data_IF_369541686785
#
_entry.id   IF_369541686785
#
_cell.length_a   1.000
_cell.length_b   1.000
_cell.length_c   1.000
_cell.angle_alpha   90.00
_cell.angle_beta   90.00
_cell.angle_gamma   90.00
#
_symmetry.space_group_name_H-M   'P 1'
#
loop_
_entity.id
_entity.type
_entity.pdbx_description
1 polymer ?
#
# COMPACT_ATOMS: atom_id res chain seq x y z
N UNK A 1 -18.63 8.06 -6.93
CA UNK A 1 -17.57 7.28 -6.08
C UNK A 1 -15.98 7.31 -6.02
N UNK A 2 -15.42 7.49 -4.62
CA UNK A 2 -14.40 7.15 -4.51
C UNK A 2 -13.52 5.88 -4.90
N UNK A 3 -12.39 6.32 -5.42
CA UNK A 3 -11.69 4.90 -5.63
C UNK A 3 -10.36 5.47 -5.20
N UNK A 4 -9.99 4.65 -4.19
CA UNK A 4 -8.21 4.69 -3.49
C UNK A 4 -7.42 3.71 -4.05
N UNK A 5 -6.43 3.41 -4.37
CA UNK A 5 -5.57 2.80 -5.05
C UNK A 5 -4.10 3.24 -3.63
N UNK A 6 -4.02 2.18 -3.64
CA UNK A 6 -2.53 1.85 -2.63
C UNK A 6 -1.39 0.96 -3.28
N UNK A 7 -0.08 1.14 -3.43
CA UNK A 7 0.63 0.76 -3.98
C UNK A 7 1.43 0.49 -2.92
N UNK A 8 2.18 -0.41 -2.41
CA UNK A 8 2.97 -0.88 -1.53
C UNK A 8 3.50 -2.40 -1.65
N UNK A 9 4.71 -1.95 -0.92
CA UNK A 9 5.68 -3.41 -0.76
C UNK A 9 4.30 -4.47 -0.17
N UNK A 10 4.81 -5.93 -0.67
CA UNK A 10 4.09 -6.74 0.38
C UNK A 10 4.23 -6.65 1.72
N UNK A 11 3.96 -8.15 2.44
CA UNK A 11 3.90 -8.50 3.45
C UNK A 11 3.01 -7.87 4.56
N UNK A 12 2.02 -7.46 4.39
CA UNK A 12 0.86 -6.73 5.33
C UNK A 12 0.15 -8.05 5.36
N UNK A 13 -0.49 -8.19 6.73
CA UNK A 13 -1.58 -9.21 7.03
C UNK A 13 -2.84 -8.76 6.50
N UNK A 14 -3.68 -9.34 6.53
CA UNK A 14 -5.43 -9.48 6.07
C UNK A 14 -5.99 -8.49 6.97
N UNK A 15 -5.51 -8.46 8.71
CA UNK A 15 -6.04 -7.66 9.70
C UNK A 15 -5.21 -5.72 9.28
N UNK A 16 -4.24 -5.63 9.10
CA UNK A 16 -3.63 -5.14 9.09
C UNK A 16 -4.39 -4.09 7.64
N UNK A 17 -4.64 -4.85 6.38
CA UNK A 17 -5.29 -4.17 4.97
C UNK A 17 -6.61 -3.43 5.73
N UNK A 18 -7.14 -4.60 6.31
CA UNK A 18 -8.66 -4.27 6.98
C UNK A 18 -8.91 -2.79 8.09
N UNK A 19 -7.99 -3.04 8.37
CA UNK A 19 -7.58 -1.81 9.38
C UNK A 19 -7.34 -0.24 8.45
N UNK A 20 -6.75 -0.46 7.77
CA UNK A 20 -6.36 0.80 6.40
C UNK A 20 -7.42 1.02 5.88
N UNK A 21 -8.28 -0.29 5.05
CA UNK A 21 -9.13 0.21 4.38
C UNK A 21 -10.61 0.67 5.39
N UNK A 22 -10.65 0.23 6.81
CA UNK A 22 -11.51 1.30 8.01
C UNK A 22 -11.18 2.62 7.84
N UNK A 23 -10.07 2.91 7.77
CA UNK A 23 -9.71 4.32 8.08
C UNK A 23 -9.53 5.19 6.93
N UNK A 24 -8.86 4.75 5.97
CA UNK A 24 -9.50 5.54 4.41
C UNK A 24 -10.72 5.49 4.26
N UNK A 25 -11.46 5.01 4.60
CA UNK A 25 -13.12 4.92 4.45
C UNK A 25 -13.74 5.88 5.43
N UNK A 26 -13.07 5.65 6.75
CA UNK A 26 -13.91 6.64 7.44
C UNK A 26 -13.35 7.96 6.97
N UNK A 27 -12.32 8.73 6.57
CA UNK A 27 -11.58 9.69 6.44
C UNK A 27 -12.74 10.17 5.36
N UNK A 28 -12.79 9.56 4.21
CA UNK A 28 -13.38 9.66 2.94
C UNK A 28 -14.69 10.23 2.97
N UNK A 29 -15.26 9.39 4.13
CA UNK A 29 -16.65 9.76 4.42
C UNK A 29 -16.76 11.05 5.38
N UNK A 30 -16.23 11.28 6.14
CA UNK A 30 -15.98 12.44 6.77
C UNK A 30 -15.43 13.65 6.50
N UNK A 31 -14.29 13.51 5.75
CA UNK A 31 -13.61 14.85 5.44
C UNK A 31 -14.36 15.47 4.00
N UNK A 32 -14.43 14.07 2.91
CA UNK A 32 -14.86 14.25 2.08
C UNK A 32 -16.42 14.05 1.35
N UNK A 33 -17.01 13.95 2.61
CA UNK A 33 -18.69 13.84 1.74
C UNK A 33 -19.13 12.49 1.45
N UNK A 34 -18.15 11.74 0.99
CA UNK A 34 -18.75 10.43 0.30
C UNK A 34 -19.68 9.58 1.26
N UNK A 35 -19.98 8.86 0.43
CA UNK A 35 -21.00 7.45 1.00
C UNK A 35 -19.86 6.56 1.27
N UNK A 36 -19.91 5.81 2.49
CA UNK A 36 -19.43 4.63 3.10
C UNK A 36 -19.60 3.50 1.97
N UNK A 37 -20.41 2.89 1.65
CA UNK A 37 -20.90 2.07 0.68
C UNK A 37 -20.44 1.92 -0.51
N UNK A 38 -19.78 3.75 -1.59
CA UNK A 38 -19.22 4.01 -2.48
C UNK A 38 -18.21 3.79 -2.13
N UNK A 39 -17.18 3.70 -1.18
CA UNK A 39 -15.89 4.29 -1.30
C UNK A 39 -15.09 2.49 -1.41
N UNK A 40 -14.59 2.52 -2.76
CA UNK A 40 -13.56 1.94 -3.23
C UNK A 40 -11.82 1.82 -3.15
N UNK A 41 -11.25 0.37 -2.41
CA UNK A 41 -10.23 0.77 -1.72
C UNK A 41 -9.34 -0.41 -2.10
N UNK A 42 -8.43 -0.51 -3.17
CA UNK A 42 -7.52 -1.12 -3.63
C UNK A 42 -6.01 -1.49 -3.43
N UNK A 43 -5.53 -2.64 -2.54
CA UNK A 43 -4.01 -2.53 -2.33
C UNK A 43 -3.50 -3.34 -3.65
N UNK A 44 -2.12 -2.73 -4.31
CA UNK A 44 -1.82 -3.21 -5.39
C UNK A 44 -0.19 -3.67 -4.63
N UNK A 45 0.39 -5.14 -4.25
CA UNK A 45 1.65 -5.33 -3.52
C UNK A 45 2.38 -5.28 -4.66
N UNK A 46 3.39 -4.04 -4.55
CA UNK A 46 4.46 -4.05 -5.48
C UNK A 46 5.48 -4.91 -5.43
N UNK A 47 5.77 -6.31 -5.87
CA UNK A 47 7.18 -7.03 -5.88
C UNK A 47 8.78 -6.31 -6.16
N UNK A 48 9.41 -6.49 -5.32
CA UNK A 48 10.83 -5.61 -6.30
C UNK A 48 11.11 -5.86 -7.38
N UNK A 49 10.78 -7.23 -7.76
CA UNK A 49 11.08 -7.43 -9.17
C UNK A 49 10.00 -6.70 -10.61
N UNK A 50 9.18 -5.69 -9.97
CA UNK A 50 8.04 -5.30 -10.74
C UNK A 50 8.51 -3.95 -10.94
N UNK A 51 9.36 -2.92 -9.87
CA UNK A 51 9.57 -1.74 -10.28
C UNK A 51 10.97 -1.55 -10.32
N UNK A 52 11.34 -0.44 -10.48
CA UNK A 52 13.02 0.53 -10.67
C UNK A 52 12.69 1.59 -10.41
N UNK A 53 14.44 1.77 -9.94
CA UNK A 53 14.30 3.34 -10.14
C UNK A 53 15.65 3.77 -10.26
N UNK A 54 15.64 5.18 -10.90
CA UNK A 54 17.08 5.74 -11.86
C UNK A 54 17.50 4.70 -13.08
N UNK A 55 16.62 3.65 -13.60
CA UNK A 55 16.98 2.53 -14.44
C UNK A 55 17.42 1.29 -14.33
N UNK A 56 16.90 0.78 -12.68
CA UNK A 56 17.91 0.08 -12.33
C UNK A 56 16.70 -0.59 -11.45
N UNK A 57 16.45 -1.81 -11.70
CA UNK A 57 15.62 -2.62 -10.88
C UNK A 57 15.62 -3.07 -9.68
N UNK A 58 14.84 -2.81 -8.92
CA UNK A 58 14.37 -3.08 -7.16
C UNK A 58 15.21 -4.71 -6.88
N UNK A 59 15.52 -4.85 -6.14
CA UNK A 59 16.64 -5.82 -5.94
C UNK A 59 15.35 -7.10 -4.69
N UNK A 60 15.14 -8.55 -4.77
CA UNK A 60 14.46 -8.72 -3.76
C UNK A 60 15.69 -9.15 -2.92
N UNK A 61 17.12 -9.23 -3.04
CA UNK A 61 17.59 -9.61 -1.96
C UNK A 61 17.28 -8.89 -0.58
N UNK A 62 17.74 -9.98 0.38
CA UNK A 62 16.90 -9.10 1.57
C UNK A 62 17.88 -8.66 2.46
N UNK A 63 18.47 -8.10 2.07
CA UNK A 63 19.41 -8.11 2.74
C UNK A 63 19.35 -7.53 3.64
N UNK A 64 19.60 -8.03 3.58
CA UNK A 64 19.46 -7.72 4.18
C UNK A 64 19.60 -7.43 4.41
N UNK A 65 19.51 -7.26 5.02
CA UNK A 65 19.32 -7.26 4.66
C UNK A 65 18.55 -6.30 4.74
N UNK A 66 18.48 -6.49 5.41
CA UNK A 66 18.57 -5.54 5.31
C UNK A 66 18.05 -4.89 5.29
N UNK A 67 18.36 -4.35 5.64
CA UNK A 67 17.92 -4.06 5.53
C UNK A 67 16.96 -3.44 5.50
N UNK A 68 17.18 -3.24 5.82
CA UNK A 68 16.83 -2.76 5.33
C UNK A 68 16.15 -2.70 5.23
N UNK A 69 16.39 -2.18 5.71
CA UNK A 69 16.13 -1.84 5.30
C UNK A 69 15.55 -1.40 4.70
N UNK A 70 15.45 -0.84 5.35
CA UNK A 70 15.37 -0.51 4.76
C UNK A 70 13.89 -0.76 4.46
N UNK A 71 14.26 -0.35 4.99
CA UNK A 71 13.26 -0.20 4.38
C UNK A 71 12.68 -0.10 4.32
N UNK A 72 12.06 0.14 4.19
CA UNK A 72 11.55 0.32 4.50
C UNK A 72 10.74 1.05 4.20
N UNK A 73 10.60 1.61 4.11
CA UNK A 73 9.50 2.10 3.99
C UNK A 73 8.96 2.01 2.79
N UNK A 74 7.81 2.11 2.83
CA UNK A 74 7.05 2.31 2.34
C UNK A 74 6.23 2.73 1.70
#
# INVERSE_FOLDING_TARGET
>A
MPTVLIYWSPGRSREQKAAVIEDVTTALVEKAGAKREDVLVIFQDIQPGDFGRGGVIASATPRSSGSSDAQAPD
#
